data_IF_238476749642
#
_entry.id   IF_238476749642
#
_cell.length_a   1.000
_cell.length_b   1.000
_cell.length_c   1.000
_cell.angle_alpha   90.00
_cell.angle_beta   90.00
_cell.angle_gamma   90.00
#
_symmetry.space_group_name_H-M   'P 1'
#
loop_
_entity.id
_entity.type
_entity.pdbx_description
1 polymer ?
#
# COMPACT_ATOMS: atom_id res chain seq x y z
N UNK A 1 50.38 13.06 -45.26
CA UNK A 1 49.21 12.46 -45.63
C UNK A 1 49.06 12.02 -43.81
N UNK A 2 49.57 11.81 -43.11
CA UNK A 2 49.15 11.39 -41.04
C UNK A 2 48.86 12.07 -40.31
N UNK A 3 48.75 13.19 -40.17
CA UNK A 3 48.04 13.80 -38.98
C UNK A 3 46.38 14.11 -38.85
N UNK A 4 45.82 14.28 -40.07
CA UNK A 4 44.63 14.42 -39.65
C UNK A 4 43.98 13.30 -39.64
N UNK A 5 44.37 11.99 -39.82
CA UNK A 5 43.38 10.87 -39.40
C UNK A 5 43.36 10.72 -37.66
N UNK A 6 44.36 11.03 -37.24
CA UNK A 6 44.39 11.23 -35.21
C UNK A 6 43.29 12.53 -34.70
N UNK A 7 42.97 13.14 -35.56
CA UNK A 7 41.99 14.25 -35.05
C UNK A 7 40.44 13.81 -35.11
N UNK A 8 40.65 12.80 -36.24
CA UNK A 8 38.94 12.69 -36.14
C UNK A 8 38.90 11.39 -35.38
N UNK A 9 39.97 10.55 -34.76
CA UNK A 9 39.52 9.71 -33.69
C UNK A 9 39.12 10.11 -32.79
N UNK A 10 40.22 11.13 -32.11
CA UNK A 10 40.07 11.37 -30.93
C UNK A 10 38.58 12.09 -30.61
N UNK A 11 38.05 13.02 -31.39
CA UNK A 11 36.72 13.29 -31.67
C UNK A 11 35.57 13.02 -31.67
N UNK A 12 36.20 11.38 -32.26
CA UNK A 12 34.91 10.40 -32.11
C UNK A 12 34.55 9.65 -30.86
N UNK A 13 35.88 9.81 -29.84
CA UNK A 13 36.02 8.95 -28.82
C UNK A 13 34.92 9.74 -27.53
N UNK A 14 35.92 11.56 -27.34
CA UNK A 14 35.53 12.48 -26.94
C UNK A 14 33.71 12.61 -26.82
N UNK A 15 32.92 12.51 -28.34
CA UNK A 15 31.73 12.27 -28.36
C UNK A 15 30.98 11.11 -27.64
N UNK A 16 31.10 9.88 -27.61
CA UNK A 16 30.96 8.54 -26.99
C UNK A 16 31.06 8.44 -25.73
N UNK A 17 31.92 9.46 -25.01
CA UNK A 17 32.37 9.60 -23.37
C UNK A 17 31.36 10.85 -23.21
N UNK A 18 31.05 11.82 -23.83
CA UNK A 18 29.39 12.51 -23.26
C UNK A 18 28.13 11.97 -23.76
N UNK A 19 27.98 11.19 -24.56
CA UNK A 19 26.86 10.21 -24.52
C UNK A 19 26.86 9.32 -23.18
N UNK A 20 27.49 8.70 -22.74
CA UNK A 20 27.29 8.07 -21.71
C UNK A 20 26.92 8.57 -19.83
N UNK A 21 26.93 9.68 -19.98
CA UNK A 21 26.51 10.45 -18.46
C UNK A 21 25.05 10.65 -18.47
N UNK A 22 24.15 9.94 -18.99
CA UNK A 22 22.81 10.38 -18.32
C UNK A 22 23.03 9.41 -17.12
N UNK A 23 22.93 10.20 -16.28
CA UNK A 23 22.59 10.10 -14.83
C UNK A 23 21.04 10.02 -14.80
N UNK A 24 21.06 8.98 -14.84
CA UNK A 24 19.29 7.97 -14.17
C UNK A 24 18.92 9.03 -13.43
N UNK A 25 18.20 9.50 -13.34
CA UNK A 25 17.57 10.21 -11.96
C UNK A 25 16.65 9.62 -11.40
N UNK A 26 17.63 8.99 -10.06
CA UNK A 26 17.54 7.66 -9.41
C UNK A 26 15.95 8.53 -8.32
N UNK A 27 15.51 9.02 -8.25
CA UNK A 27 14.64 9.83 -7.54
C UNK A 27 13.08 10.24 -8.76
N UNK A 28 13.38 10.00 -9.50
CA UNK A 28 11.90 10.57 -10.24
C UNK A 28 11.71 9.84 -11.58
N UNK A 29 10.51 9.18 -11.95
CA UNK A 29 10.21 8.78 -13.36
C UNK A 29 11.23 10.43 -14.46
N UNK A 30 10.57 9.90 -15.40
CA UNK A 30 11.11 10.13 -16.56
C UNK A 30 9.74 11.22 -16.58
N UNK A 31 10.61 12.80 -16.35
CA UNK A 31 9.60 14.35 -16.20
C UNK A 31 9.48 14.52 -17.62
N UNK A 32 7.70 14.23 -17.78
CA UNK A 32 7.13 14.36 -18.73
C UNK A 32 7.00 16.08 -18.43
N UNK A 33 6.84 16.67 -20.10
CA UNK A 33 6.69 17.89 -19.96
C UNK A 33 5.47 18.28 -19.28
N UNK A 34 5.13 18.99 -18.23
CA UNK A 34 4.10 19.29 -17.25
C UNK A 34 2.87 20.07 -18.26
N UNK A 35 2.07 19.72 -18.12
CA UNK A 35 0.95 19.66 -19.14
C UNK A 35 -0.55 20.19 -18.21
N UNK A 36 -0.19 20.24 -17.11
CA UNK A 36 -2.03 19.99 -16.13
C UNK A 36 -2.20 21.62 -15.46
N UNK A 37 -1.78 22.44 -16.16
CA UNK A 37 -1.96 23.75 -15.33
C UNK A 37 -1.09 23.94 -13.92
N UNK A 38 -1.67 25.14 -13.66
CA UNK A 38 -0.70 25.49 -12.27
C UNK A 38 -0.97 24.89 -11.62
N UNK A 39 -2.20 24.49 -11.30
CA UNK A 39 -2.58 23.38 -10.36
C UNK A 39 -1.56 22.09 -9.64
N UNK A 40 -1.21 21.46 -10.93
CA UNK A 40 -0.15 20.61 -11.00
C UNK A 40 0.96 20.99 -10.89
N UNK A 41 1.36 21.87 -10.99
CA UNK A 41 2.83 21.88 -10.86
C UNK A 41 3.69 21.54 -9.81
N UNK A 42 3.12 21.03 -8.92
CA UNK A 42 4.27 20.57 -7.82
C UNK A 42 2.71 19.66 -7.01
N UNK A 43 2.76 17.98 -7.45
CA UNK A 43 1.67 17.30 -6.78
C UNK A 43 2.38 16.73 -6.04
N UNK A 44 1.89 16.81 -4.63
CA UNK A 44 2.29 15.59 -3.59
C UNK A 44 1.44 14.96 -3.06
N UNK A 45 1.93 13.58 -2.85
CA UNK A 45 1.15 12.42 -2.51
C UNK A 45 1.65 12.16 -0.97
N UNK A 46 0.87 12.11 0.05
CA UNK A 46 0.58 11.61 1.49
C UNK A 46 -0.05 10.45 1.60
N UNK A 47 0.38 9.63 2.71
CA UNK A 47 0.25 8.04 2.31
C UNK A 47 -0.05 7.01 3.32
N UNK A 48 0.27 5.93 3.41
CA UNK A 48 0.86 4.52 4.07
C UNK A 48 1.93 3.63 2.43
N UNK A 49 1.31 2.55 2.73
CA UNK A 49 2.02 1.45 2.02
C UNK A 49 1.22 1.60 0.72
N UNK A 50 0.02 1.94 0.40
CA UNK A 50 -0.97 1.61 -0.65
C UNK A 50 -0.23 2.73 -1.66
N UNK A 51 0.17 4.14 -1.06
CA UNK A 51 0.84 5.35 -1.77
C UNK A 51 2.39 5.20 -2.07
N UNK A 52 3.06 4.85 -0.99
CA UNK A 52 4.85 4.09 -1.27
C UNK A 52 4.53 3.56 -2.46
N UNK A 53 4.05 2.64 -2.91
CA UNK A 53 3.80 1.65 -3.46
C UNK A 53 4.43 0.16 -2.98
N UNK A 54 4.28 -0.36 -1.76
CA UNK A 54 4.75 -1.24 -1.37
C UNK A 54 3.72 -2.50 -1.80
N UNK A 55 4.22 -3.44 -2.28
CA UNK A 55 3.21 -5.40 -3.09
C UNK A 55 4.35 -6.26 -2.06
N UNK A 56 3.23 -7.56 -2.21
CA UNK A 56 3.94 -8.87 -1.83
C UNK A 56 4.60 -8.62 -0.85
N UNK A 57 4.40 -7.93 0.15
CA UNK A 57 5.22 -8.31 1.37
C UNK A 57 6.40 -7.61 1.27
N UNK A 58 6.68 -6.07 0.44
CA UNK A 58 8.06 -5.59 0.19
C UNK A 58 7.80 -4.39 -0.67
N UNK A 59 8.54 -3.82 -0.57
CA UNK A 59 9.05 -2.46 -1.69
C UNK A 59 10.37 -2.26 -2.40
N UNK A 60 10.42 -1.98 -3.54
CA UNK A 60 11.39 -1.80 -3.77
C UNK A 60 11.63 -0.63 -5.35
N UNK A 61 12.22 -0.05 -6.07
CA UNK A 61 11.58 0.84 -7.09
C UNK A 61 11.10 0.50 -7.99
N UNK A 62 11.12 -1.06 -8.49
CA UNK A 62 9.77 -1.78 -9.57
C UNK A 62 8.70 -1.27 -8.84
N UNK A 63 8.70 -1.63 -7.43
CA UNK A 63 6.71 -2.00 -6.81
C UNK A 63 6.68 -0.19 -6.84
N UNK A 64 7.75 1.13 -6.42
CA UNK A 64 7.64 1.89 -6.35
C UNK A 64 6.66 2.89 -7.93
N UNK A 65 7.69 2.68 -8.71
CA UNK A 65 6.85 2.63 -9.77
C UNK A 65 5.59 2.61 -10.55
N UNK A 66 5.04 1.54 -10.17
CA UNK A 66 3.58 1.04 -9.94
C UNK A 66 2.59 1.88 -8.90
N UNK A 67 3.18 2.34 -7.97
CA UNK A 67 2.27 2.61 -7.17
C UNK A 67 1.12 4.04 -8.18
N UNK A 68 -0.04 4.04 -7.32
CA UNK A 68 -1.18 4.98 -7.99
C UNK A 68 -0.65 6.20 -7.98
N UNK A 69 0.16 6.66 -6.96
CA UNK A 69 0.74 7.89 -7.01
C UNK A 69 1.34 8.58 -8.11
N UNK A 70 2.47 8.02 -8.35
CA UNK A 70 3.45 7.62 -9.53
C UNK A 70 2.62 7.91 -11.15
N UNK A 71 1.54 6.98 -10.86
CA UNK A 71 1.05 6.90 -12.00
C UNK A 71 -0.42 8.58 -12.65
N UNK A 72 -0.60 8.56 -11.44
CA UNK A 72 -1.53 9.87 -11.54
C UNK A 72 -0.50 10.93 -11.62
N UNK A 73 0.83 11.39 -10.70
CA UNK A 73 1.38 12.56 -11.52
C UNK A 73 1.78 12.38 -13.08
N UNK A 74 2.29 11.33 -13.59
CA UNK A 74 2.75 10.97 -14.95
C UNK A 74 1.38 11.70 -15.57
N UNK A 75 0.20 10.79 -15.49
CA UNK A 75 -1.28 11.47 -16.12
C UNK A 75 -1.08 13.01 -16.09
N UNK A 76 -0.68 13.51 -15.04
CA UNK A 76 -0.72 15.17 -14.28
C UNK A 76 0.46 16.10 -15.55
N UNK A 77 1.28 15.57 -15.51
CA UNK A 77 2.68 15.64 -16.21
C UNK A 77 3.18 15.99 -15.14
N UNK A 78 3.18 15.92 -14.05
CA UNK A 78 3.44 16.29 -12.75
C UNK A 78 5.11 15.85 -12.39
N UNK A 79 6.31 16.58 -12.89
CA UNK A 79 7.37 16.00 -11.76
C UNK A 79 7.30 15.63 -10.77
N UNK A 80 7.95 14.34 -10.40
CA UNK A 80 7.05 13.52 -9.05
C UNK A 80 8.71 12.54 -8.95
N UNK A 81 8.82 13.17 -7.53
CA UNK A 81 10.15 12.56 -6.84
C UNK A 81 9.97 11.79 -5.29
N UNK A 82 10.39 10.55 -5.82
CA UNK A 82 10.37 9.69 -4.14
C UNK A 82 11.49 9.07 -4.30
N UNK A 83 11.23 8.54 -2.89
CA UNK A 83 12.92 7.94 -2.31
C UNK A 83 12.68 6.63 -2.67
N UNK A 84 13.79 6.45 -4.07
CA UNK A 84 13.76 4.99 -5.04
C UNK A 84 14.61 4.30 -4.07
N UNK A 85 13.96 2.67 -4.13
CA UNK A 85 14.66 1.88 -3.23
C UNK A 85 15.71 1.19 -4.41
N UNK A 86 17.00 0.50 -3.56
CA UNK A 86 17.72 -0.63 -4.19
C UNK A 86 16.83 -1.61 -4.32
N UNK A 87 17.18 -2.37 -5.17
CA UNK A 87 16.82 -3.98 -5.71
C UNK A 87 17.77 -4.60 -4.62
N UNK A 88 16.77 -6.47 -4.16
CA UNK A 88 16.06 -6.24 -4.56
C UNK A 88 14.66 -5.98 -3.61
N UNK A 89 15.25 -5.25 -2.69
CA UNK A 89 13.79 -4.11 -1.82
C UNK A 89 14.38 -4.19 -0.14
N UNK A 90 13.08 -3.17 0.03
CA UNK A 90 13.33 -3.41 1.67
C UNK A 90 11.90 -3.25 2.35
N UNK A 91 11.87 -4.71 2.75
CA UNK A 91 12.04 -5.69 2.55
C UNK A 91 11.85 -6.18 0.89
N UNK A 92 13.20 -6.96 0.58
CA UNK A 92 12.31 -7.50 -1.00
C UNK A 92 10.87 -7.83 -1.34
N UNK A 93 10.55 -7.71 -2.35
CA UNK A 93 9.00 -8.06 -2.17
C UNK A 93 9.14 -9.84 -2.42
N UNK A 94 8.11 -10.65 -1.70
CA UNK A 94 7.88 -11.82 -1.78
C UNK A 94 7.39 -12.39 -3.46
N UNK A 95 7.81 -13.46 -3.86
CA UNK A 95 7.92 -13.90 -5.50
C UNK A 95 7.09 -15.48 -5.22
N UNK A 96 7.67 -15.82 -3.68
CA UNK A 96 7.25 -17.69 -3.94
C UNK A 96 6.29 -17.38 -1.86
N UNK A 97 4.98 -17.30 -1.51
CA UNK A 97 4.46 -17.13 -0.16
C UNK A 97 4.63 -18.43 0.07
N UNK A 98 4.47 -19.48 -0.55
CA UNK A 98 3.41 -20.89 -0.07
C UNK A 98 4.91 -21.67 0.04
N UNK A 99 5.51 -21.98 0.61
CA UNK A 99 7.14 -23.02 0.13
C UNK A 99 6.85 -23.99 1.49
N UNK A 100 7.84 -25.16 1.22
CA UNK A 100 7.74 -26.50 1.59
C UNK A 100 8.40 -26.10 3.56
N UNK A 101 9.52 -24.98 3.36
CA UNK A 101 9.94 -24.90 4.46
C UNK A 101 8.64 -23.92 5.55
N UNK A 102 7.57 -23.36 5.03
CA UNK A 102 6.79 -22.22 5.40
C UNK A 102 7.11 -20.80 5.27
N UNK A 103 8.66 -20.69 5.09
CA UNK A 103 9.10 -19.08 5.20
C UNK A 103 8.89 -18.58 4.03
N UNK A 104 8.57 -17.64 3.51
CA UNK A 104 8.09 -17.32 2.38
C UNK A 104 9.91 -16.74 1.67
N UNK A 105 9.48 -17.27 0.19
CA UNK A 105 10.89 -16.61 -0.43
C UNK A 105 10.73 -15.19 -1.30
N UNK A 106 11.69 -14.80 -1.08
CA UNK A 106 11.29 -13.25 -1.45
C UNK A 106 12.65 -13.19 -3.03
N UNK A 107 12.09 -11.98 -3.41
CA UNK A 107 12.99 -11.87 -4.60
C UNK A 107 14.44 -11.40 -4.53
N UNK A 108 15.40 -12.30 -4.86
CA UNK A 108 17.48 -12.12 -5.12
C UNK A 108 17.88 -13.26 -4.03
N UNK A 109 16.66 -14.37 -3.16
CA UNK A 109 16.89 -15.29 -2.34
C UNK A 109 16.88 -14.79 -0.60
N UNK A 110 17.01 -13.11 -0.89
CA UNK A 110 17.30 -12.84 0.48
C UNK A 110 16.09 -12.65 1.57
N UNK A 111 16.32 -13.06 2.88
CA UNK A 111 15.15 -12.76 3.59
C UNK A 111 16.12 -11.32 4.44
N UNK A 112 17.02 -10.75 4.09
CA UNK A 112 18.07 -9.86 4.18
C UNK A 112 17.55 -7.96 3.77
N UNK A 113 17.29 -7.21 4.96
CA UNK A 113 16.66 -6.20 4.88
C UNK A 113 17.46 -4.93 4.97
N UNK A 114 18.63 -5.01 4.06
CA UNK A 114 19.59 -4.09 3.93
C UNK A 114 19.19 -3.38 3.13
N UNK A 115 18.40 -2.27 3.76
CA UNK A 115 17.59 -1.09 3.60
C UNK A 115 19.05 0.58 2.75
N UNK A 116 18.51 0.80 1.73
CA UNK A 116 19.46 1.61 1.68
C UNK A 116 18.57 2.02 0.34
N UNK A 117 19.09 3.87 0.00
CA UNK A 117 18.63 4.30 -1.36
C UNK A 117 19.51 4.02 -2.64
N UNK A 118 18.55 4.15 -3.98
CA UNK A 118 19.13 3.57 -5.17
C UNK A 118 20.61 5.12 -5.38
N UNK A 119 20.47 6.51 -4.74
CA UNK A 119 21.21 7.28 -4.75
C UNK A 119 21.46 7.91 -3.04
N UNK A 120 23.28 8.08 -2.83
CA UNK A 120 22.85 8.72 -1.90
C UNK A 120 22.97 10.07 -1.58
N UNK A 121 22.36 10.57 -3.04
CA UNK A 121 21.78 12.23 -3.18
C UNK A 121 20.67 12.09 -3.00
N UNK A 122 20.08 12.84 -1.85
CA UNK A 122 18.15 13.29 -1.39
C UNK A 122 17.31 14.40 -2.52
N UNK A 123 16.89 14.29 -3.19
CA UNK A 123 16.25 15.52 -4.05
C UNK A 123 15.88 16.40 -2.78
N UNK A 124 16.13 17.76 -2.88
CA UNK A 124 15.85 19.05 -2.17
C UNK A 124 14.48 18.37 -1.54
N UNK A 125 13.26 18.26 -2.56
CA UNK A 125 11.73 17.74 -1.97
C UNK A 125 11.55 16.66 -2.18
N UNK A 126 10.49 16.09 -1.53
CA UNK A 126 10.31 14.85 -2.42
C UNK A 126 8.58 14.89 -2.68
N UNK A 127 8.28 14.53 -3.62
CA UNK A 127 6.36 14.53 -4.53
C UNK A 127 5.75 13.20 -3.62
N UNK A 128 6.51 12.11 -3.23
CA UNK A 128 5.92 10.88 -2.57
C UNK A 128 6.20 11.05 -0.97
N UNK A 129 5.85 11.57 -0.02
CA UNK A 129 6.25 11.56 1.44
C UNK A 129 5.40 10.40 1.91
N UNK A 130 4.76 9.28 1.49
CA UNK A 130 4.11 7.79 1.99
C UNK A 130 5.15 7.07 3.00
N UNK A 131 4.65 6.84 3.74
CA UNK A 131 5.49 5.93 4.55
C UNK A 131 4.64 4.62 5.24
N UNK A 132 5.29 3.82 3.99
CA UNK A 132 4.53 1.64 4.81
C UNK A 132 4.23 1.87 6.39
N UNK A 133 3.02 1.40 6.59
CA UNK A 133 2.44 1.07 7.95
C UNK A 133 2.15 2.63 8.81
N UNK A 134 2.38 3.68 8.21
CA UNK A 134 1.62 4.97 8.66
C UNK A 134 0.39 4.53 9.02
N UNK A 135 -0.15 5.49 10.71
CA UNK A 135 -1.26 5.99 11.04
C UNK A 135 -1.56 7.17 10.58
N UNK A 136 -2.82 7.81 10.52
CA UNK A 136 -2.69 9.14 10.69
C UNK A 136 -2.10 10.06 11.57
N UNK A 137 -1.70 9.46 12.71
CA UNK A 137 -0.87 10.41 14.33
C UNK A 137 0.75 9.92 13.68
N UNK A 138 1.05 9.11 12.96
CA UNK A 138 2.68 9.36 12.05
C UNK A 138 2.57 10.16 10.72
N UNK A 139 1.77 10.74 10.46
CA UNK A 139 1.94 11.85 9.53
C UNK A 139 2.28 13.16 9.84
N UNK A 140 1.78 13.31 10.89
CA UNK A 140 2.25 14.85 11.74
C UNK A 140 3.06 14.37 12.80
N UNK A 141 3.70 13.52 14.10
CA UNK A 141 4.47 13.04 14.75
C UNK A 141 5.21 12.09 14.25
N UNK A 142 6.76 12.32 14.42
CA UNK A 142 7.71 11.54 14.10
C UNK A 142 8.79 11.67 15.49
N UNK A 143 8.90 10.02 16.87
CA UNK A 143 9.70 10.04 17.71
C UNK A 143 9.43 9.08 18.70
N UNK A 144 10.04 8.68 19.29
CA UNK A 144 9.95 7.36 20.21
C UNK A 144 9.11 7.55 21.26
N UNK A 145 8.07 7.02 21.39
CA UNK A 145 7.20 6.97 22.67
C UNK A 145 5.75 8.01 22.20
N UNK A 146 5.58 7.76 21.07
CA UNK A 146 4.44 8.95 20.54
C UNK A 146 3.49 7.78 20.59
N UNK A 147 3.32 6.13 20.43
CA UNK A 147 2.51 5.35 20.48
C UNK A 147 2.21 5.29 18.90
N UNK A 148 3.51 5.60 18.21
CA UNK A 148 3.34 5.45 16.70
C UNK A 148 3.79 4.62 15.90
N UNK A 149 2.96 4.19 15.02
CA UNK A 149 4.01 2.77 14.10
C UNK A 149 5.11 3.77 12.99
N UNK A 150 5.92 4.44 13.88
CA UNK A 150 6.76 5.32 13.15
C UNK A 150 8.18 3.96 12.93
N UNK A 151 8.91 4.29 11.65
CA UNK A 151 9.40 2.51 11.63
C UNK A 151 10.53 3.32 10.93
N UNK A 152 11.83 2.24 10.39
CA UNK A 152 12.82 2.42 9.84
C UNK A 152 12.62 3.01 8.40
N UNK A 153 11.59 2.78 7.81
CA UNK A 153 11.37 3.68 6.36
C UNK A 153 11.20 5.06 6.48
N UNK A 154 10.65 5.42 7.61
CA UNK A 154 10.13 6.85 7.99
C UNK A 154 11.96 7.74 7.83
N UNK A 155 13.08 7.29 8.42
CA UNK A 155 14.21 7.43 8.75
C UNK A 155 14.86 7.52 7.38
N UNK A 156 14.51 6.60 6.64
CA UNK A 156 15.33 5.99 5.50
C UNK A 156 14.20 7.17 4.32
N UNK A 157 13.07 6.98 4.52
CA UNK A 157 12.63 7.97 3.04
C UNK A 157 13.05 9.84 3.57
N UNK A 158 12.08 10.48 4.69
CA UNK A 158 12.21 11.18 5.49
C UNK A 158 13.25 11.95 5.66
N UNK A 159 14.19 11.14 6.46
CA UNK A 159 15.27 11.79 6.68
C UNK A 159 14.68 12.26 8.35
N UNK A 160 14.07 11.61 9.03
CA UNK A 160 13.40 11.74 10.45
C UNK A 160 12.36 12.71 10.16
N UNK A 161 12.07 13.47 9.32
CA UNK A 161 11.13 14.66 9.13
C UNK A 161 9.54 13.71 9.12
N UNK A 162 8.86 14.47 9.38
CA UNK A 162 7.02 13.96 9.45
C UNK A 162 6.56 13.87 8.19
N UNK A 163 5.70 13.10 7.57
CA UNK A 163 4.88 13.36 6.27
C UNK A 163 4.60 14.66 5.77
N UNK A 164 3.73 15.37 7.02
CA UNK A 164 3.42 17.08 6.55
C UNK A 164 4.66 17.74 6.85
N UNK A 165 6.26 17.55 7.58
CA UNK A 165 7.10 18.54 7.24
C UNK A 165 7.99 18.09 6.18
N UNK A 166 7.95 17.02 5.16
CA UNK A 166 8.14 16.96 4.10
C UNK A 166 7.70 17.27 2.87
N UNK A 167 5.94 17.70 3.08
CA UNK A 167 5.04 17.82 2.68
C UNK A 167 5.44 19.53 2.45
N UNK A 168 5.52 19.65 3.29
CA UNK A 168 5.56 21.52 3.54
C UNK A 168 6.98 21.99 2.88
N UNK A 169 7.96 21.45 2.53
CA UNK A 169 9.07 21.16 2.67
C UNK A 169 9.40 21.20 0.79
N UNK A 170 8.29 20.68 0.13
CA UNK A 170 7.79 20.33 -1.27
C UNK A 170 7.32 21.21 -1.96
N UNK A 171 6.53 22.43 -0.58
CA UNK A 171 5.82 23.79 -1.10
C UNK A 171 5.07 23.35 -2.35
N UNK A 172 3.97 22.40 -2.20
CA UNK A 172 3.19 21.94 -3.10
C UNK A 172 1.91 22.60 -3.72
N UNK A 173 1.48 22.51 -5.07
CA UNK A 173 0.13 23.21 -5.68
C UNK A 173 -0.32 22.53 -5.38
N UNK A 174 -0.58 20.89 -5.07
CA UNK A 174 -1.57 19.42 -4.88
C UNK A 174 -1.11 18.35 -4.29
N UNK A 175 -2.42 18.05 -3.31
CA UNK A 175 -1.82 17.37 -2.29
C UNK A 175 -2.95 16.47 -2.38
N UNK A 176 -2.80 14.51 -2.56
CA UNK A 176 -3.36 13.97 -2.62
C UNK A 176 -3.20 12.90 -1.20
N UNK A 177 -4.31 12.55 -0.60
CA UNK A 177 -4.30 12.53 0.86
C UNK A 177 -4.63 10.77 1.10
N UNK A 178 -4.09 9.78 1.36
CA UNK A 178 -4.93 8.80 1.70
C UNK A 178 -4.15 7.86 2.65
N UNK A 179 -4.49 8.00 4.13
CA UNK A 179 -3.88 7.82 5.38
C UNK A 179 -5.19 7.34 6.36
N UNK A 180 -4.77 6.63 7.21
CA UNK A 180 -6.22 6.18 8.22
C UNK A 180 -6.27 4.75 8.28
N UNK A 181 -5.98 3.61 6.82
CA UNK A 181 -6.07 2.61 6.69
C UNK A 181 -5.59 1.67 7.78
N UNK A 182 -4.46 1.89 8.36
CA UNK A 182 -3.27 0.94 9.17
C UNK A 182 -4.07 1.29 10.96
N UNK A 183 -4.90 2.79 10.69
CA UNK A 183 -5.29 2.98 12.31
C UNK A 183 -6.46 2.13 12.38
N UNK A 184 -7.28 1.00 11.63
CA UNK A 184 -8.18 -0.26 11.47
C UNK A 184 -7.72 -1.58 11.22
N UNK A 185 -6.43 -1.64 10.32
CA UNK A 185 -5.96 -2.55 9.71
C UNK A 185 -5.36 -3.86 10.89
N UNK A 186 -4.44 -3.43 11.90
CA UNK A 186 -3.95 -4.02 12.51
C UNK A 186 -4.79 -4.60 14.01
N UNK A 187 -5.92 -3.87 14.27
CA UNK A 187 -6.97 -4.25 14.77
C UNK A 187 -7.72 -5.96 14.72
N UNK A 188 -8.30 -4.95 12.94
CA UNK A 188 -8.72 -6.12 12.09
C UNK A 188 -8.09 -7.58 12.05
N UNK A 189 -6.65 -7.70 11.69
CA UNK A 189 -5.79 -8.98 11.57
C UNK A 189 -5.90 -9.63 13.42
N UNK A 190 -5.50 -8.94 14.18
CA UNK A 190 -5.57 -9.14 15.40
C UNK A 190 -6.57 -10.08 15.87
N UNK A 191 -7.97 -9.56 15.33
CA UNK A 191 -9.15 -9.71 16.24
C UNK A 191 -9.07 -8.93 17.12
N UNK A 192 -9.01 -8.06 17.48
CA UNK A 192 -8.90 -6.64 18.78
C UNK A 192 -9.21 -5.39 18.59
N UNK A 193 -10.41 -4.99 19.08
CA UNK A 193 -11.43 -3.96 18.85
C UNK A 193 -10.53 -2.93 19.71
N UNK A 194 -9.56 -3.12 20.69
CA UNK A 194 -8.97 -1.73 21.34
C UNK A 194 -7.77 -1.52 21.11
N UNK A 195 -6.91 -2.23 19.40
CA UNK A 195 -6.25 -1.41 18.61
C UNK A 195 -6.51 -0.57 17.75
N UNK A 196 -7.85 -0.31 18.03
CA UNK A 196 -8.24 0.66 16.75
C UNK A 196 -8.12 2.15 17.52
N UNK A 197 -7.56 3.03 16.35
CA UNK A 197 -7.39 4.54 17.19
C UNK A 197 -8.71 5.44 17.10
N UNK A 198 -9.00 5.67 18.27
CA UNK A 198 -10.25 6.07 18.48
C UNK A 198 -10.63 7.56 17.76
N UNK A 199 -11.73 7.58 17.48
CA UNK A 199 -12.44 8.59 16.50
C UNK A 199 -12.15 9.91 16.77
N UNK A 200 -11.79 10.55 17.85
CA UNK A 200 -11.01 11.36 18.61
C UNK A 200 -9.87 11.75 18.11
N UNK A 201 -8.62 10.84 18.55
CA UNK A 201 -7.22 10.95 18.20
C UNK A 201 -7.33 10.95 16.72
N UNK A 202 -8.09 10.04 15.89
CA UNK A 202 -8.21 10.07 14.45
C UNK A 202 -8.43 11.81 14.02
N UNK A 203 -9.46 12.29 14.12
CA UNK A 203 -9.78 13.40 14.52
C UNK A 203 -8.93 14.56 14.58
N UNK A 204 -7.92 14.55 15.62
CA UNK A 204 -6.92 15.16 15.88
C UNK A 204 -5.97 15.21 15.13
N UNK A 205 -5.01 13.91 14.71
CA UNK A 205 -4.10 13.60 13.76
C UNK A 205 -4.51 14.12 12.24
N UNK A 206 -5.53 13.76 11.69
CA UNK A 206 -6.36 14.19 10.26
C UNK A 206 -6.59 15.97 10.18
N UNK A 207 -7.00 16.05 11.29
CA UNK A 207 -7.18 18.03 11.21
C UNK A 207 -5.61 18.71 11.40
N UNK A 208 -4.39 18.16 11.75
CA UNK A 208 -3.22 18.35 11.65
C UNK A 208 -2.72 18.36 10.10
N UNK A 209 -3.12 17.27 9.51
CA UNK A 209 -2.57 16.99 7.98
C UNK A 209 -3.11 18.10 7.24
N UNK A 210 -4.93 18.51 7.68
CA UNK A 210 -5.28 19.30 6.95
C UNK A 210 -5.42 20.90 6.99
N UNK A 211 -4.92 20.80 8.05
CA UNK A 211 -4.46 22.43 8.50
C UNK A 211 -3.00 22.93 8.02
N UNK A 212 -2.04 21.44 7.93
CA UNK A 212 -0.42 22.01 7.31
C UNK A 212 -0.70 22.16 6.03
N UNK A 213 -2.10 21.77 4.72
CA UNK A 213 -1.93 21.74 3.18
C UNK A 213 -2.52 22.95 3.00
N UNK A 214 -3.58 23.51 4.20
CA UNK A 214 -3.86 24.58 4.15
C UNK A 214 -3.19 25.45 4.30
N UNK A 215 -2.16 25.77 5.06
CA UNK A 215 -1.31 26.39 5.32
C UNK A 215 0.02 26.94 4.27
N UNK A 216 -0.01 25.85 3.28
CA UNK A 216 0.71 25.97 1.67
C UNK A 216 0.40 26.31 0.88
N UNK A 217 -0.98 26.75 1.38
CA UNK A 217 -1.98 27.14 0.30
C UNK A 217 -2.46 26.48 -1.22
N UNK A 218 -1.62 24.78 -1.16
CA UNK A 218 -2.15 23.99 -2.35
C UNK A 218 -3.88 23.55 -1.60
N UNK A 219 -4.19 23.12 -3.12
CA UNK A 219 -5.39 22.44 -3.43
C UNK A 219 -5.13 20.68 -3.00
N UNK A 220 -6.41 20.75 -2.49
CA UNK A 220 -6.46 19.06 -2.68
C UNK A 220 -7.12 17.70 -2.70
N UNK A 221 -7.14 16.95 -2.85
CA UNK A 221 -8.07 15.20 -3.16
C UNK A 221 -7.85 14.62 -1.76
N UNK A 222 -8.56 14.40 -0.89
CA UNK A 222 -9.02 13.48 -0.11
C UNK A 222 -9.67 12.49 -0.04
N UNK A 223 -9.12 11.02 0.41
CA UNK A 223 -9.50 9.75 -0.21
C UNK A 223 -9.67 8.95 0.94
N UNK A 224 -11.07 8.69 1.15
CA UNK A 224 -11.41 7.61 1.59
C UNK A 224 -10.82 6.10 2.64
N UNK A 225 -10.79 6.07 3.55
CA UNK A 225 -9.90 5.34 4.03
C UNK A 225 -10.74 3.84 3.89
N UNK A 226 -10.61 2.62 3.86
CA UNK A 226 -11.09 1.44 3.31
C UNK A 226 -10.31 -0.09 3.50
N UNK A 227 -10.75 -1.19 4.64
CA UNK A 227 -10.77 -2.63 5.34
C UNK A 227 -10.95 -3.71 3.56
N UNK A 228 -11.50 -3.11 2.90
CA UNK A 228 -12.34 -3.85 1.91
C UNK A 228 -14.01 -3.87 1.87
N UNK A 229 -14.77 -4.37 1.62
CA UNK A 229 -15.82 -4.58 1.55
C UNK A 229 -17.18 -4.30 3.11
N UNK A 230 -17.81 -3.78 3.35
CA UNK A 230 -18.27 -3.64 4.64
C UNK A 230 -19.47 -5.38 4.86
N UNK A 231 -19.37 -6.21 3.73
CA UNK A 231 -20.49 -7.19 4.46
C UNK A 231 -19.42 -8.57 4.73
N UNK A 232 -18.54 -8.43 3.89
CA UNK A 232 -17.90 -10.02 4.40
C UNK A 232 -16.65 -10.70 4.18
N UNK A 233 -15.77 -9.25 3.14
CA UNK A 233 -14.75 -10.04 2.80
C UNK A 233 -14.06 -8.55 3.38
N UNK A 234 -13.23 -8.31 4.15
CA UNK A 234 -12.34 -7.42 4.46
C UNK A 234 -11.41 -8.26 3.35
N UNK A 235 -10.46 -7.24 3.26
CA UNK A 235 -8.98 -7.95 2.10
C UNK A 235 -8.70 -9.56 1.95
N UNK A 236 -8.72 -9.63 0.85
CA UNK A 236 -8.43 -11.18 0.84
C UNK A 236 -7.19 -12.00 2.12
N UNK A 237 -6.40 -10.46 3.10
CA UNK A 237 -5.94 -11.92 4.23
C UNK A 237 -6.74 -12.87 5.12
N UNK A 238 -8.25 -12.38 4.59
CA UNK A 238 -9.55 -13.47 5.62
C UNK A 238 -9.49 -14.68 4.93
N UNK A 239 -10.20 -15.69 5.24
CA UNK A 239 -11.13 -16.41 5.15
C UNK A 239 -12.21 -16.74 6.19
N UNK A 240 -13.87 -17.67 5.52
CA UNK A 240 -14.83 -18.11 6.55
C UNK A 240 -14.16 -19.06 7.34
N UNK A 241 -14.29 -19.13 8.47
CA UNK A 241 -14.93 -20.33 9.45
C UNK A 241 -14.92 -21.22 8.88
N UNK A 242 -16.23 -21.76 8.13
CA UNK A 242 -16.39 -22.77 7.53
C UNK A 242 -15.79 -22.89 5.77
N UNK A 243 -15.09 -22.40 5.54
CA UNK A 243 -14.39 -22.46 4.28
C UNK A 243 -12.47 -23.32 4.78
N UNK A 244 -12.80 -23.02 6.20
CA UNK A 244 -11.15 -23.50 6.87
C UNK A 244 -11.81 -25.27 6.92
N UNK A 245 -12.75 -25.09 7.75
CA UNK A 245 -13.09 -26.55 8.38
C UNK A 245 -14.13 -27.33 6.93
N UNK A 246 -14.06 -26.71 5.65
CA UNK A 246 -14.59 -27.58 4.79
C UNK A 246 -13.04 -28.20 3.91
N UNK A 247 -12.28 -27.51 3.88
CA UNK A 247 -11.16 -27.92 3.51
C UNK A 247 -10.31 -28.95 4.31
N UNK A 248 -10.37 -28.90 5.72
CA UNK A 248 -10.06 -29.70 6.61
C UNK A 248 -10.81 -30.84 6.62
N UNK A 249 -11.79 -30.97 6.54
CA UNK A 249 -12.31 -32.39 6.02
C UNK A 249 -12.61 -32.74 4.89
N UNK A 250 -12.12 -31.98 3.67
CA UNK A 250 -11.55 -32.89 2.81
C UNK A 250 -9.88 -33.56 2.64
N UNK A 251 -9.39 -33.60 3.58
CA UNK A 251 -7.98 -33.73 3.74
C UNK A 251 -7.03 -32.46 3.03
N UNK A 252 -7.23 -31.31 2.97
CA UNK A 252 -6.51 -30.08 2.28
C UNK A 252 -4.99 -30.51 2.64
N UNK A 253 -5.13 -30.56 3.86
CA UNK A 253 -4.47 -29.85 5.17
C UNK A 253 -3.38 -31.09 5.26
N UNK A 254 -3.48 -32.55 5.12
CA UNK A 254 -2.82 -33.95 5.21
C UNK A 254 -1.93 -33.70 4.51
N UNK A 255 -0.73 -34.61 5.20
CA UNK A 255 -0.84 -35.25 6.23
C UNK A 255 -0.52 -34.69 7.97
N UNK A 256 -0.36 -33.24 7.51
CA UNK A 256 -0.02 -32.02 8.86
C UNK A 256 -1.11 -32.81 10.11
N UNK A 257 -1.15 -32.95 11.05
CA UNK A 257 -1.54 -33.28 12.53
C UNK A 257 -2.45 -31.77 12.95
N UNK A 258 -2.89 -30.59 11.73
CA UNK A 258 -3.96 -29.64 11.72
C UNK A 258 -5.35 -29.79 11.92
N UNK A 259 -5.88 -29.65 12.64
CA UNK A 259 -7.53 -29.97 12.49
C UNK A 259 -7.97 -28.61 12.91
N UNK A 260 -9.83 -28.29 12.46
CA UNK A 260 -10.33 -26.55 12.28
C UNK A 260 -11.52 -27.58 13.34
N UNK A 261 -11.99 -27.02 14.33
CA UNK A 261 -12.98 -27.00 15.30
C UNK A 261 -14.19 -27.24 15.10
N UNK A 262 -14.90 -27.72 15.51
CA UNK A 262 -16.59 -28.16 15.19
C UNK A 262 -17.69 -26.33 15.36
N UNK A 263 -16.74 -25.80 15.99
CA UNK A 263 -17.25 -24.50 15.97
C UNK A 263 -17.03 -23.24 14.57
N UNK A 264 -16.12 -23.75 13.78
CA UNK A 264 -15.94 -23.46 12.58
C UNK A 264 -16.63 -23.97 11.45
N UNK A 265 -17.72 -24.40 12.00
CA UNK A 265 -18.56 -25.44 10.69
C UNK A 265 -20.06 -24.49 10.79
N UNK A 266 -20.51 -24.05 9.38
CA UNK A 266 -21.80 -23.67 9.19
C UNK A 266 -22.76 -24.20 10.26
N UNK A 267 -23.25 -23.40 10.57
CA UNK A 267 -23.75 -21.69 10.56
C UNK A 267 -22.72 -20.93 10.86
N UNK A 268 -21.94 -21.24 11.84
CA UNK A 268 -21.30 -19.96 12.92
C UNK A 268 -19.82 -19.31 11.80
N UNK A 269 -19.46 -20.60 11.40
CA UNK A 269 -17.92 -21.04 10.59
C UNK A 269 -18.58 -19.39 9.40
N UNK A 270 -19.61 -19.56 8.27
CA UNK A 270 -20.06 -18.35 7.66
C UNK A 270 -20.01 -16.99 8.10
N UNK A 271 -20.22 -16.91 9.36
CA UNK A 271 -19.80 -15.52 9.98
C UNK A 271 -18.82 -15.10 10.33
N UNK A 272 -17.87 -16.02 11.17
CA UNK A 272 -16.54 -15.73 11.31
C UNK A 272 -15.11 -15.43 10.33
N UNK A 273 -14.27 -14.24 10.58
CA UNK A 273 -13.23 -14.17 9.62
C UNK A 273 -11.81 -14.83 10.47
N UNK A 274 -11.25 -15.60 9.75
CA UNK A 274 -10.18 -16.49 10.15
C UNK A 274 -9.08 -15.84 9.43
N UNK A 275 -8.19 -14.87 10.07
CA UNK A 275 -6.82 -14.14 9.28
C UNK A 275 -6.10 -15.16 8.90
N UNK A 276 -5.26 -15.38 7.39
CA UNK A 276 -4.58 -16.40 7.03
C UNK A 276 -3.06 -16.71 8.14
N UNK A 277 -2.65 -15.19 8.36
CA UNK A 277 -1.68 -15.87 9.28
C UNK A 277 -1.81 -15.76 10.82
N UNK A 278 -2.68 -16.12 11.19
CA UNK A 278 -3.31 -16.81 12.38
C UNK A 278 -3.17 -18.51 12.15
N UNK A 279 -4.47 -18.33 10.77
CA UNK A 279 -4.25 -19.82 10.22
C UNK A 279 -3.42 -20.93 10.03
N UNK A 280 -2.75 -20.12 8.88
CA UNK A 280 -1.59 -20.72 8.17
C UNK A 280 -0.40 -20.70 9.19
N UNK A 281 -0.12 -20.12 10.94
CA UNK A 281 0.88 -20.37 11.44
C UNK A 281 0.80 -21.50 12.55
N UNK A 282 -0.89 -22.17 12.51
CA UNK A 282 -1.39 -23.10 13.04
C UNK A 282 -1.05 -24.23 12.48
N UNK A 283 -1.10 -24.27 10.89
CA UNK A 283 -0.96 -24.89 9.86
C UNK A 283 0.61 -25.65 9.59
N UNK A 284 1.82 -24.36 9.68
CA UNK A 284 3.14 -24.58 9.75
C UNK A 284 3.52 -24.87 10.65
N UNK A 285 2.75 -24.63 12.21
CA UNK A 285 3.18 -25.68 13.50
C UNK A 285 3.30 -27.26 13.59
N UNK A 286 1.95 -27.16 12.64
CA UNK A 286 1.59 -28.37 12.47
C UNK A 286 2.49 -29.42 11.82
N UNK A 287 2.52 -28.66 10.37
CA UNK A 287 4.06 -29.46 9.28
C UNK A 287 4.87 -29.69 10.08
N UNK A 288 5.39 -29.05 11.12
CA UNK A 288 6.73 -29.64 12.53
C UNK A 288 6.36 -30.95 12.96
N UNK A 289 5.30 -31.45 13.34
CA UNK A 289 4.62 -32.51 14.06
C UNK A 289 3.93 -32.41 15.18
N UNK A 290 3.89 -31.01 15.54
CA UNK A 290 3.21 -30.49 16.66
C UNK A 290 1.32 -30.26 16.22
N UNK A 291 0.64 -31.29 16.97
CA UNK A 291 -0.99 -31.50 17.08
C UNK A 291 -1.53 -29.62 17.22
N UNK A 292 -2.12 -29.13 16.03
CA UNK A 292 -2.72 -27.51 16.18
C UNK A 292 -4.41 -27.76 15.60
N UNK A 293 -5.04 -26.72 16.27
CA UNK A 293 -6.13 -26.77 15.79
C UNK A 293 -6.75 -25.23 15.71
N UNK A 294 -7.30 -25.18 14.84
CA UNK A 294 -7.75 -23.50 14.63
C UNK A 294 -9.52 -23.91 14.80
N UNK A 295 -9.64 -22.79 16.24
CA UNK A 295 -10.85 -22.20 16.69
C UNK A 295 -11.29 -20.90 16.56
N UNK A 296 -12.48 -21.35 15.68
CA UNK A 296 -13.14 -19.97 15.39
C UNK A 296 -13.51 -19.46 16.59
N UNK A 297 -13.46 -19.57 17.94
CA UNK A 297 -13.83 -18.29 19.19
C UNK A 297 -12.34 -18.31 19.74
N UNK A 298 -10.95 -18.07 18.91
CA UNK A 298 -9.45 -17.79 19.45
C UNK A 298 -9.74 -16.34 19.18
N UNK A 299 -9.26 -15.46 19.86
CA UNK A 299 -8.64 -13.83 19.63
C UNK A 299 -8.60 -13.69 18.28
N UNK A 300 -7.47 -14.23 17.39
CA UNK A 300 -7.01 -13.90 16.45
C UNK A 300 -8.42 -14.12 15.11
N UNK A 301 -9.69 -14.08 15.81
CA UNK A 301 -10.42 -14.44 14.69
C UNK A 301 -11.67 -13.40 14.60
N UNK A 302 -12.03 -13.07 13.64
CA UNK A 302 -13.48 -11.66 14.08
C UNK A 302 -14.53 -11.84 13.63
N UNK A 303 -14.93 -12.12 15.20
CA UNK A 303 -16.85 -12.62 15.15
C UNK A 303 -17.52 -11.56 14.48
N UNK A 304 -18.68 -11.41 14.30
CA UNK A 304 -19.56 -10.47 13.00
C UNK A 304 -19.12 -8.95 14.60
N UNK A 305 -19.47 -8.83 16.07
CA UNK A 305 -19.90 -7.48 16.29
C UNK A 305 -18.26 -7.08 16.27
N UNK A 306 -17.45 -7.54 16.03
CA UNK A 306 -16.17 -6.68 16.44
C UNK A 306 -16.11 -6.47 14.12
N UNK A 307 -16.22 -7.37 13.37
CA UNK A 307 -16.68 -6.86 11.70
C UNK A 307 -17.46 -5.61 11.81
N UNK A 308 -18.61 -5.70 12.47
CA UNK A 308 -19.43 -4.39 12.52
C UNK A 308 -18.88 -3.20 13.09
N UNK A 309 -17.74 -3.38 14.29
CA UNK A 309 -17.37 -2.44 15.22
C UNK A 309 -16.22 -1.56 14.42
N UNK A 310 -15.66 -2.60 13.39
CA UNK A 310 -14.54 -1.88 12.21
C UNK A 310 -15.17 -1.11 11.32
N UNK A 311 -16.29 -1.75 10.75
CA UNK A 311 -17.10 -1.02 9.85
C UNK A 311 -17.49 0.27 10.38
N UNK A 312 -18.14 0.24 11.58
CA UNK A 312 -18.42 1.29 12.43
C UNK A 312 -17.27 2.87 12.17
N UNK A 313 -16.25 2.57 13.05
CA UNK A 313 -14.88 3.28 12.81
C UNK A 313 -14.68 3.82 11.52
N UNK A 314 -14.27 2.74 10.65
CA UNK A 314 -14.27 2.89 9.17
C UNK A 314 -15.00 4.24 8.59
N UNK A 315 -16.39 4.06 8.92
CA UNK A 315 -17.25 5.56 8.62
C UNK A 315 -17.18 6.25 9.27
N UNK A 316 -17.07 6.64 10.87
CA UNK A 316 -16.91 7.47 11.60
C UNK A 316 -15.69 8.21 10.53
N UNK A 317 -14.38 7.51 10.42
CA UNK A 317 -13.36 8.28 9.67
C UNK A 317 -13.28 8.84 8.42
N UNK A 318 -14.24 7.78 7.69
CA UNK A 318 -14.97 8.85 6.39
C UNK A 318 -15.71 9.91 6.34
N UNK A 319 -16.62 10.32 7.23
CA UNK A 319 -17.41 10.66 8.12
C UNK A 319 -16.12 12.32 8.18
N UNK A 320 -15.24 12.25 9.47
CA UNK A 320 -14.33 13.23 9.31
C UNK A 320 -13.28 13.58 7.68
N UNK A 321 -13.24 12.80 7.04
CA UNK A 321 -12.30 13.30 5.93
C UNK A 321 -12.97 13.50 4.57
N UNK A 322 -14.40 13.61 4.59
CA UNK A 322 -15.39 13.88 3.90
C UNK A 322 -15.72 15.42 4.71
N UNK A 323 -16.02 15.25 5.73
CA UNK A 323 -15.93 16.87 6.38
C UNK A 323 -15.12 17.89 6.26
N UNK A 324 -13.58 17.65 6.26
CA UNK A 324 -12.57 18.50 6.01
C UNK A 324 -12.38 18.53 4.67
N UNK A 325 -12.46 18.02 3.71
CA UNK A 325 -12.75 18.29 2.30
C UNK A 325 -14.02 19.14 2.01
N UNK A 326 -15.19 19.61 2.57
CA UNK A 326 -15.96 20.27 2.52
C UNK A 326 -15.57 21.62 2.77
N UNK A 327 -15.12 21.59 3.98
CA UNK A 327 -14.98 22.89 4.83
C UNK A 327 -13.63 23.88 3.84
N UNK A 328 -13.23 22.84 2.91
CA UNK A 328 -12.26 23.58 2.79
C UNK A 328 -12.40 23.78 1.39
N UNK A 329 -13.06 23.07 0.65
CA UNK A 329 -13.98 23.10 -0.63
C UNK A 329 -12.94 22.46 -1.58
N UNK A 330 -11.83 21.43 -0.94
CA UNK A 330 -11.38 20.57 -1.25
C UNK A 330 -12.18 19.38 -1.89
N UNK A 331 -11.21 18.20 -3.07
CA UNK A 331 -12.15 17.42 -3.44
C UNK A 331 -12.05 15.56 -2.35
N UNK A 332 -13.05 14.72 -2.48
CA UNK A 332 -13.45 14.04 -1.56
C UNK A 332 -13.48 12.81 -2.48
N UNK A 333 -12.91 11.88 -2.35
CA UNK A 333 -13.12 10.51 -2.79
C UNK A 333 -13.40 8.94 -2.03
N UNK A 334 -14.68 8.43 -2.39
CA UNK A 334 -14.72 6.87 -2.09
C UNK A 334 -15.01 5.99 -3.16
N UNK A 335 -14.58 6.46 -4.06
CA UNK A 335 -14.26 5.87 -5.37
C UNK A 335 -13.44 4.29 -5.39
N UNK A 336 -12.21 4.68 -4.64
CA UNK A 336 -11.61 3.20 -4.86
C UNK A 336 -12.32 2.13 -3.77
N UNK A 337 -12.97 2.38 -2.74
CA UNK A 337 -13.87 1.46 -1.84
C UNK A 337 -14.83 1.04 -2.80
N UNK A 338 -15.74 1.79 -3.56
CA UNK A 338 -16.49 1.52 -4.20
C UNK A 338 -15.98 0.44 -5.48
N UNK A 339 -14.68 0.96 -5.90
CA UNK A 339 -14.11 -0.04 -7.38
C UNK A 339 -13.71 -1.78 -6.19
N UNK A 340 -13.07 -1.54 -5.46
CA UNK A 340 -12.89 -2.78 -4.84
C UNK A 340 -14.25 -3.67 -4.36
N UNK A 341 -15.30 -2.90 -4.17
CA UNK A 341 -16.34 -3.39 -3.86
C UNK A 341 -17.04 -4.32 -5.23
N UNK A 342 -16.81 -3.46 -6.24
CA UNK A 342 -17.30 -3.86 -7.33
C UNK A 342 -16.21 -5.26 -8.02
N UNK A 343 -15.02 -5.14 -7.99
CA UNK A 343 -13.93 -6.29 -8.30
C UNK A 343 -14.56 -7.40 -7.49
N UNK A 344 -14.86 -7.16 -5.94
CA UNK A 344 -15.14 -8.81 -5.24
C UNK A 344 -16.01 -9.51 -5.65
N UNK A 345 -16.89 -8.57 -6.79
CA UNK A 345 -18.30 -9.53 -7.09
C UNK A 345 -17.63 -9.91 -8.91
N UNK A 346 -17.06 -9.75 -9.06
CA UNK A 346 -16.24 -10.38 -10.45
C UNK A 346 -14.91 -11.43 -10.22
N UNK A 347 -15.59 -12.69 -11.04
CA UNK A 347 -14.88 -13.99 -10.92
C UNK A 347 -13.25 -13.91 -11.07
N UNK A 348 -12.46 -14.47 -10.06
CA UNK A 348 -11.10 -14.24 -10.06
C UNK A 348 -10.44 -13.36 -9.22
N UNK A 349 -10.97 -12.36 -8.83
CA UNK A 349 -10.94 -10.84 -8.72
C UNK A 349 -10.63 -11.09 -7.27
N UNK A 350 -10.90 -11.59 -6.42
CA UNK A 350 -10.87 -12.18 -5.15
C UNK A 350 -11.03 -13.66 -4.32
N UNK A 351 -9.49 -14.13 -3.78
CA UNK A 351 -9.52 -15.54 -4.01
C UNK A 351 -10.41 -15.37 -2.56
N UNK A 352 -11.29 -16.84 -2.22
CA UNK A 352 -11.89 -16.87 -1.33
C UNK A 352 -11.01 -17.61 0.00
N UNK A 353 -9.91 -18.55 -0.94
CA UNK A 353 -8.91 -18.88 0.05
C UNK A 353 -7.77 -18.92 -1.16
N UNK A 354 -6.48 -18.66 -0.68
CA UNK A 354 -5.52 -18.56 -1.23
C UNK A 354 -5.11 -19.71 -2.15
N UNK A 355 -4.93 -20.05 -3.37
CA UNK A 355 -4.04 -20.84 -4.13
C UNK A 355 -2.94 -20.98 -3.52
N UNK A 356 -2.81 -22.16 -2.83
CA UNK A 356 -1.25 -22.07 -2.04
C UNK A 356 0.12 -23.20 -2.90
N UNK A 357 -0.52 -23.58 -4.01
CA UNK A 357 0.29 -23.90 -5.09
C UNK A 357 0.87 -22.83 -6.16
N UNK A 358 -0.04 -21.76 -5.87
CA UNK A 358 0.71 -20.87 -6.54
C UNK A 358 1.72 -20.02 -5.95
N UNK A 359 2.57 -19.75 -7.26
CA UNK A 359 4.59 -18.72 -6.83
C UNK A 359 3.01 -17.06 -6.99
N UNK A 360 3.71 -16.11 -6.74
CA UNK A 360 3.44 -14.54 -6.58
C UNK A 360 2.40 -14.12 -8.11
N UNK A 361 3.31 -14.68 -9.35
CA UNK A 361 2.78 -14.44 -10.75
C UNK A 361 1.91 -15.14 -11.09
N UNK A 362 1.12 -16.14 -10.51
CA UNK A 362 -0.09 -16.98 -10.33
C UNK A 362 -1.20 -16.08 -9.50
N UNK A 363 -1.25 -15.12 -8.92
CA UNK A 363 -2.11 -14.57 -7.86
C UNK A 363 -2.79 -15.07 -6.95
N UNK A 364 -2.12 -15.77 -5.86
CA UNK A 364 -2.55 -16.54 -4.96
C UNK A 364 -3.95 -16.42 -4.52
N UNK A 365 -3.80 -14.94 -4.04
CA UNK A 365 -4.90 -14.04 -3.58
C UNK A 365 -6.45 -13.29 -4.86
N UNK A 366 -5.87 -13.56 -5.82
CA UNK A 366 -6.82 -12.99 -6.83
C UNK A 366 -6.13 -12.17 -7.89
N UNK A 367 -6.65 -12.03 -8.37
CA UNK A 367 -6.51 -10.76 -9.58
C UNK A 367 -5.90 -9.47 -9.20
N UNK A 368 -6.52 -9.28 -8.27
CA UNK A 368 -7.07 -7.70 -7.59
C UNK A 368 -5.92 -7.70 -6.90
N UNK A 369 -5.02 -8.18 -6.34
CA UNK A 369 -3.96 -8.14 -4.98
C UNK A 369 -2.86 -8.93 -5.55
N UNK A 370 -1.47 -8.41 -4.82
CA UNK A 370 -0.43 -8.79 -4.98
C UNK A 370 -0.07 -10.07 -3.82
N UNK A 371 0.75 -10.68 -3.72
CA UNK A 371 1.52 -12.14 -3.19
C UNK A 371 0.76 -11.24 -1.68
N UNK A 372 1.00 -10.65 -1.17
CA UNK A 372 0.87 -10.46 0.54
C UNK A 372 -1.04 -10.28 0.92
N UNK A 373 -1.51 -10.38 0.11
CA UNK A 373 -3.61 -10.78 0.40
C UNK A 373 -4.02 -8.77 0.50
N UNK A 374 -2.79 -8.76 0.88
CA UNK A 374 -3.33 -6.76 1.31
C UNK A 374 -3.05 -5.71 0.31
N UNK A 375 -1.80 -5.44 -0.46
CA UNK A 375 -1.54 -4.61 -1.26
C UNK A 375 -2.38 -5.05 -2.86
N UNK A 376 -2.96 -4.01 -3.45
CA UNK A 376 -2.80 -3.77 -4.89
C UNK A 376 -2.04 -4.30 -5.37
N UNK A 377 -1.80 -5.11 -6.40
CA UNK A 377 -1.06 -5.15 -7.63
C UNK A 377 -1.08 -4.51 -8.51
N UNK A 378 -0.15 -4.35 -9.86
CA UNK A 378 0.12 -3.09 -10.47
C UNK A 378 -0.93 -2.93 -11.14
N UNK A 379 -1.90 -3.94 -11.93
CA UNK A 379 -2.99 -3.87 -12.30
C UNK A 379 -4.25 -3.12 -11.54
N UNK A 380 -4.42 -3.50 -9.98
CA UNK A 380 -4.61 -2.10 -9.38
C UNK A 380 -5.00 -1.11 -8.99
N UNK A 381 -3.59 -1.01 -8.99
CA UNK A 381 -2.94 0.32 -8.97
C UNK A 381 -2.98 1.40 -9.84
N UNK A 382 -3.27 0.95 -10.81
CA UNK A 382 -3.48 1.43 -11.83
C UNK A 382 -4.87 1.71 -12.07
N UNK A 383 -5.74 0.71 -11.70
CA UNK A 383 -7.29 1.24 -11.52
C UNK A 383 -7.25 2.45 -10.96
N UNK A 384 -6.87 2.47 -9.56
CA UNK A 384 -6.72 3.11 -8.08
C UNK A 384 -6.55 4.63 -8.98
N UNK A 385 -5.43 4.45 -9.57
CA UNK A 385 -4.91 6.13 -10.60
C UNK A 385 -5.78 6.21 -11.14
N UNK A 386 -6.42 5.61 -12.30
CA UNK A 386 -7.72 6.05 -12.76
C UNK A 386 -9.01 6.62 -12.14
N UNK A 387 -8.84 5.99 -11.21
CA UNK A 387 -10.51 6.35 -10.18
C UNK A 387 -10.06 7.81 -9.56
N UNK A 388 -8.87 7.92 -8.84
CA UNK A 388 -8.35 9.71 -8.21
C UNK A 388 -8.18 10.46 -9.69
N UNK A 389 -7.36 10.03 -10.81
CA UNK A 389 -7.72 10.98 -11.89
C UNK A 389 -8.70 11.90 -12.53
N UNK A 390 -9.99 10.68 -12.36
CA UNK A 390 -11.11 10.97 -12.50
C UNK A 390 -12.07 11.95 -11.40
N UNK A 391 -12.08 11.51 -10.29
CA UNK A 391 -12.25 12.43 -9.02
C UNK A 391 -11.43 13.88 -9.35
N UNK A 392 -10.43 13.77 -9.73
CA UNK A 392 -10.02 15.17 -9.62
C UNK A 392 -10.48 15.95 -10.70
N UNK A 393 -10.36 15.56 -12.19
CA UNK A 393 -11.12 16.18 -13.56
C UNK A 393 -12.77 16.32 -12.87
N UNK A 394 -13.32 15.73 -12.25
CA UNK A 394 -14.52 16.33 -11.86
C UNK A 394 -14.70 17.14 -10.96
N UNK A 395 -13.88 16.99 -9.73
CA UNK A 395 -13.86 18.26 -8.99
C UNK A 395 -13.73 19.54 -9.14
N UNK A 396 -12.57 19.59 -9.85
CA UNK A 396 -11.74 20.57 -10.59
C UNK A 396 -11.97 21.23 -11.81
N UNK A 397 -12.66 20.77 -12.58
CA UNK A 397 -12.34 20.88 -13.91
C UNK A 397 -11.56 20.66 -14.87
N UNK A 398 -10.58 20.02 -14.18
CA UNK A 398 -9.42 19.31 -14.83
C UNK A 398 -9.46 18.70 -16.23
N UNK A 399 -8.65 18.80 -16.96
CA UNK A 399 -8.50 17.40 -18.16
C UNK A 399 -7.32 16.75 -18.01
N UNK A 400 -7.00 16.45 -16.97
CA UNK A 400 -5.97 15.33 -16.74
C UNK A 400 -6.04 14.14 -17.86
N UNK A 401 -5.30 13.61 -18.49
CA UNK A 401 -5.34 12.25 -19.23
C UNK A 401 -5.97 11.35 -18.88
N UNK A 402 -6.33 10.01 -18.85
CA UNK A 402 -6.56 8.91 -18.53
C UNK A 402 -5.49 8.09 -18.53
N UNK A 403 -5.02 7.67 -17.17
CA UNK A 403 -4.00 7.19 -16.62
C UNK A 403 -3.79 5.61 -17.61
N UNK A 404 -2.85 5.38 -18.62
CA UNK A 404 -2.47 4.01 -19.55
C UNK A 404 -2.68 2.53 -18.89
#
# INVERSE_FOLDING_TARGET
>A
MTHRRILVAGGLSLALLAAACHEDDLFSTAVPQYTGGAMFQRYVSMGNSLTAGWQSGGINDSTQKQSYAVLAAAAMGSPFYYPSLNNPGCPPPIDTLFTASGTPHRLGGSSVTTCFLRSATIPLFLSNVAVPFAEALDAVVNGPGAGTNSNGLTQLFLGGRTQVQAMMDAHPTFVSVWIGNNDLLAAAEAGDTTLVTDTASFRASYAKVVDSIEATGATALLVAVGLGHQDSTVLPLFSRGSTWYGLAASGAFAPAPFTVAANCAPPRGDTVLVNFSYGFGLLATAKTGTPTTLDCTAPPVTEPPEARFFAREQAAYNAIIQRQATAHGWGYTDSVNTMLDSLAKVANQFAPFPNTAAACNGFPFGLAFSCDGVHPNQATQRLIARKLVRAINAKYGSAIPAVP
#
